data_IF_383676033304
#
_entry.id   IF_383676033304
#
_cell.length_a   1.000
_cell.length_b   1.000
_cell.length_c   1.000
_cell.angle_alpha   90.00
_cell.angle_beta   90.00
_cell.angle_gamma   90.00
#
_symmetry.space_group_name_H-M   'P 1'
#
loop_
_entity.id
_entity.type
_entity.pdbx_description
1 polymer ?
#
# COMPACT_ATOMS: atom_id res chain seq x y z
N UNK A 1 10.79 -22.65 3.25
CA UNK A 1 9.96 -22.69 2.54
C UNK A 1 9.96 -21.84 1.44
N UNK A 2 9.35 -20.59 1.75
CA UNK A 2 9.30 -19.11 0.19
C UNK A 2 10.46 -19.10 -0.42
N UNK A 3 11.53 -18.82 -0.28
CA UNK A 3 12.76 -19.10 -0.98
C UNK A 3 12.90 -19.82 -1.98
N UNK A 4 12.54 -21.44 -1.37
CA UNK A 4 12.56 -22.97 -2.35
C UNK A 4 11.44 -22.60 -3.22
N UNK A 5 10.06 -22.26 -3.03
CA UNK A 5 9.63 -21.74 -4.14
C UNK A 5 9.72 -21.02 -4.78
N UNK A 6 10.32 -20.03 -4.69
CA UNK A 6 10.83 -18.67 -5.86
C UNK A 6 12.02 -19.55 -6.26
N UNK A 7 13.15 -19.66 -5.90
CA UNK A 7 14.23 -20.76 -6.45
C UNK A 7 13.62 -21.48 -7.15
N UNK A 8 12.43 -22.56 -7.23
CA UNK A 8 12.26 -23.63 -7.81
C UNK A 8 11.35 -23.33 -9.12
N UNK A 9 10.83 -21.65 -8.69
CA UNK A 9 10.51 -21.09 -9.94
C UNK A 9 8.52 -21.54 -9.81
N UNK A 10 8.11 -21.69 -8.91
CA UNK A 10 6.79 -22.69 -9.08
C UNK A 10 6.67 -23.93 -8.47
N UNK A 11 7.84 -24.81 -9.04
CA UNK A 11 7.95 -26.11 -8.72
C UNK A 11 7.27 -26.69 -7.80
N UNK A 12 8.11 -26.38 -6.54
CA UNK A 12 7.46 -26.38 -4.81
C UNK A 12 6.01 -25.98 -4.73
N UNK A 13 5.50 -26.88 -4.48
CA UNK A 13 3.71 -26.29 -4.08
C UNK A 13 3.90 -26.05 -2.71
N UNK A 14 4.38 -26.11 -1.56
CA UNK A 14 4.50 -26.20 -0.51
C UNK A 14 4.11 -24.95 -0.08
N UNK A 15 4.76 -23.62 -0.04
CA UNK A 15 4.26 -22.62 0.29
C UNK A 15 3.30 -22.07 -0.18
N UNK A 16 2.63 -22.27 -1.37
CA UNK A 16 1.56 -21.89 -2.32
C UNK A 16 0.41 -22.73 -1.58
N UNK A 17 0.41 -23.78 -1.32
CA UNK A 17 -0.30 -24.66 -0.72
C UNK A 17 -0.95 -24.59 0.84
N UNK A 18 -0.29 -23.86 1.79
CA UNK A 18 -0.20 -23.37 2.62
C UNK A 18 -1.07 -22.14 2.42
N UNK A 19 -0.61 -21.38 1.93
CA UNK A 19 -1.17 -19.63 1.23
C UNK A 19 -2.73 -20.44 0.85
N UNK A 20 -2.91 -21.21 -0.09
CA UNK A 20 -4.32 -21.49 -0.27
C UNK A 20 -5.43 -21.86 1.20
N UNK A 21 -4.71 -22.49 1.75
CA UNK A 21 -5.35 -23.55 2.70
C UNK A 21 -6.01 -22.09 3.96
N UNK A 22 -4.95 -21.25 4.11
CA UNK A 22 -5.39 -20.20 4.51
C UNK A 22 -6.01 -19.27 3.96
N UNK A 23 -6.25 -18.76 3.13
CA UNK A 23 -7.57 -18.27 2.60
C UNK A 23 -8.39 -18.50 1.75
N UNK A 24 -9.00 -20.23 2.14
CA UNK A 24 -9.96 -20.70 1.89
C UNK A 24 -10.60 -20.64 3.53
N UNK A 25 -9.95 -20.92 4.40
CA UNK A 25 -10.31 -20.91 5.86
C UNK A 25 -10.42 -19.21 6.44
N UNK A 26 -10.22 -18.11 5.57
CA UNK A 26 -10.70 -17.09 5.58
C UNK A 26 -11.81 -16.74 5.57
N UNK A 27 -12.30 -17.53 4.36
CA UNK A 27 -13.99 -16.99 3.54
C UNK A 27 -14.78 -17.29 5.15
N UNK A 28 -14.62 -18.39 5.88
CA UNK A 28 -15.53 -18.73 6.92
C UNK A 28 -15.84 -17.28 7.86
N UNK A 29 -14.98 -17.03 8.13
CA UNK A 29 -14.53 -15.43 9.30
C UNK A 29 -15.18 -14.73 8.24
N UNK A 30 -15.24 -14.15 6.93
CA UNK A 30 -15.56 -13.28 6.06
C UNK A 30 -17.22 -12.93 6.06
N UNK A 31 -17.72 -14.61 5.78
CA UNK A 31 -19.22 -14.74 5.94
C UNK A 31 -19.80 -14.49 7.25
N UNK A 32 -18.98 -15.27 8.40
CA UNK A 32 -19.84 -14.61 10.11
C UNK A 32 -19.43 -13.17 10.62
N UNK A 33 -18.99 -12.55 9.89
CA UNK A 33 -18.56 -11.32 9.78
C UNK A 33 -19.24 -9.99 8.91
N UNK A 34 -19.90 -10.93 7.99
CA UNK A 34 -20.68 -10.30 6.76
C UNK A 34 -20.25 -9.51 5.87
N UNK A 35 -18.88 -9.50 6.24
CA UNK A 35 -17.61 -8.49 4.72
C UNK A 35 -17.54 -9.31 3.33
N UNK A 36 -18.40 -8.75 2.55
CA UNK A 36 -17.49 -9.50 0.89
C UNK A 36 -16.28 -9.04 0.68
N UNK A 37 -15.47 -9.99 0.72
CA UNK A 37 -14.21 -9.97 0.40
C UNK A 37 -14.16 -9.41 -1.17
N UNK A 38 -13.51 -8.35 -1.57
CA UNK A 38 -13.51 -7.65 -2.65
C UNK A 38 -12.35 -8.52 -3.80
N UNK A 39 -12.61 -9.02 -4.78
CA UNK A 39 -12.23 -9.69 -5.88
C UNK A 39 -11.23 -8.71 -6.94
N UNK A 40 -11.69 -7.91 -7.16
CA UNK A 40 -11.13 -7.04 -8.41
C UNK A 40 -11.23 -6.01 -7.57
N UNK A 41 -9.91 -4.89 -8.89
CA UNK A 41 -9.58 -3.55 -8.26
C UNK A 41 -10.14 -2.54 -8.48
N UNK A 42 -11.38 -2.78 -8.97
CA UNK A 42 -12.70 -1.72 -8.67
C UNK A 42 -12.73 -1.64 -7.39
N UNK A 43 -13.52 -3.09 -6.83
CA UNK A 43 -14.24 -3.54 -6.18
C UNK A 43 -12.93 -2.89 -5.12
N UNK A 44 -11.88 -3.42 -4.82
CA UNK A 44 -10.88 -3.00 -4.00
C UNK A 44 -10.45 -1.65 -3.56
N UNK A 45 -10.99 -0.98 -4.55
CA UNK A 45 -10.50 0.92 -4.52
C UNK A 45 -11.45 1.43 -4.50
N UNK A 46 -12.32 1.72 -3.45
CA UNK A 46 -13.54 2.69 -3.67
C UNK A 46 -13.34 4.04 -3.49
N UNK A 47 -13.45 4.79 -4.50
CA UNK A 47 -13.44 6.08 -4.41
C UNK A 47 -14.78 6.34 -3.69
N UNK A 48 -14.16 6.68 -2.80
CA UNK A 48 -15.51 7.54 -2.09
C UNK A 48 -16.07 8.89 -2.79
N UNK A 49 -16.86 8.54 -3.43
CA UNK A 49 -17.81 9.79 -4.32
C UNK A 49 -17.84 10.90 -2.98
N UNK A 50 -17.15 11.60 -3.17
CA UNK A 50 -17.61 12.92 -2.10
C UNK A 50 -19.22 13.31 -1.75
N UNK A 51 -19.51 13.07 -0.20
CA UNK A 51 -20.76 13.80 -0.36
C UNK A 51 -21.01 14.86 -0.71
N UNK A 52 -22.28 15.13 -1.61
CA UNK A 52 -22.84 16.34 -2.51
C UNK A 52 -21.57 17.83 -1.21
N UNK A 53 -21.38 18.62 -1.77
CA UNK A 53 -21.42 20.09 -1.09
C UNK A 53 -22.70 20.64 -0.30
N UNK A 54 -22.59 20.12 1.36
CA UNK A 54 -23.69 21.49 1.45
C UNK A 54 -23.51 22.60 1.58
N UNK A 55 -24.67 23.13 1.08
CA UNK A 55 -24.49 24.89 0.49
C UNK A 55 -24.27 25.75 1.64
N UNK A 56 -22.26 25.35 2.56
CA UNK A 56 -22.29 26.00 3.84
C UNK A 56 -20.93 26.04 4.18
N UNK A 57 -19.72 25.35 3.98
CA UNK A 57 -18.66 24.98 3.73
C UNK A 57 -17.24 25.86 3.27
N UNK A 58 -17.50 26.98 2.92
CA UNK A 58 -16.18 28.00 1.80
C UNK A 58 -15.89 28.80 3.36
N UNK A 59 -15.37 28.56 4.45
CA UNK A 59 -15.13 29.01 5.48
C UNK A 59 -13.43 28.73 5.19
N UNK A 60 -12.55 27.55 4.86
CA UNK A 60 -11.27 27.42 5.62
C UNK A 60 -10.21 27.29 4.93
N UNK A 61 -10.47 27.44 3.21
CA UNK A 61 -9.68 27.30 1.98
C UNK A 61 -9.17 28.92 2.07
N UNK A 62 -9.03 29.70 2.00
CA UNK A 62 -8.72 31.24 2.13
C UNK A 62 -7.47 31.60 3.15
N UNK A 63 -6.92 31.07 3.91
CA UNK A 63 -5.80 32.08 5.01
C UNK A 63 -4.57 31.48 4.97
N UNK A 64 -4.53 29.97 3.55
CA UNK A 64 -2.97 29.19 3.79
C UNK A 64 -2.27 29.81 2.60
N UNK A 65 -2.10 31.22 1.75
CA UNK A 65 -1.68 31.91 0.08
C UNK A 65 -1.61 32.93 0.53
N UNK A 66 -1.36 33.90 1.85
CA UNK A 66 -0.62 34.66 1.94
C UNK A 66 1.08 34.96 1.78
N UNK A 67 1.28 33.91 2.64
CA UNK A 67 3.16 33.70 2.58
C UNK A 67 3.84 32.52 2.51
N UNK A 68 3.77 32.38 1.10
CA UNK A 68 4.64 31.56 0.71
C UNK A 68 5.12 32.08 -0.92
N UNK A 69 5.40 33.18 -1.16
CA UNK A 69 6.10 33.72 -2.09
C UNK A 69 7.98 33.72 -1.75
N UNK A 70 8.46 32.45 -1.01
CA UNK A 70 10.16 32.47 -1.46
C UNK A 70 10.33 30.88 -1.42
N UNK A 71 11.22 30.89 -1.92
CA UNK A 71 12.41 29.85 -2.34
C UNK A 71 11.04 28.64 -2.96
N UNK A 72 10.93 28.19 -4.09
CA UNK A 72 11.01 26.77 -4.67
C UNK A 72 12.49 26.10 -4.88
N UNK A 73 12.85 25.62 -4.13
CA UNK A 73 14.28 24.87 -4.01
C UNK A 73 14.37 23.72 -3.15
N UNK A 74 13.12 22.45 -3.35
CA UNK A 74 13.63 21.41 -2.32
C UNK A 74 13.47 20.16 -3.22
N UNK A 75 14.51 20.25 -4.47
CA UNK A 75 14.93 19.11 -5.20
C UNK A 75 16.77 18.88 -4.64
N UNK A 76 16.01 18.00 -3.16
CA UNK A 76 17.63 17.17 -2.99
C UNK A 76 17.25 16.22 -2.20
N UNK A 77 15.92 15.41 -2.12
CA UNK A 77 15.36 14.01 -1.90
C UNK A 77 16.36 12.87 -2.35
N UNK A 78 17.29 12.91 -3.31
CA UNK A 78 18.17 11.53 -3.57
C UNK A 78 19.37 12.05 -2.66
N UNK A 79 18.97 11.97 -1.88
CA UNK A 79 20.52 11.35 -1.14
C UNK A 79 20.95 9.91 -1.21
N UNK A 80 21.96 10.00 -2.31
CA UNK A 80 22.33 8.90 -2.60
C UNK A 80 23.43 8.39 -1.83
N UNK A 81 22.42 7.45 -0.38
CA UNK A 81 22.97 6.73 0.37
C UNK A 81 24.14 5.74 -0.08
N UNK A 82 25.40 6.30 0.14
CA UNK A 82 26.75 5.58 -0.13
C UNK A 82 26.76 4.15 0.29
N UNK A 83 26.69 3.06 -0.80
CA UNK A 83 26.50 2.15 -0.48
C UNK A 83 28.32 1.47 -0.55
N UNK A 84 28.74 1.83 0.69
CA UNK A 84 29.65 1.24 1.22
C UNK A 84 29.89 0.68 2.47
N UNK A 85 29.21 -0.77 2.32
CA UNK A 85 29.27 -1.97 3.06
C UNK A 85 30.59 -3.22 2.69
N UNK A 86 32.21 -2.23 2.78
CA UNK A 86 33.12 -2.73 2.52
C UNK A 86 33.54 -3.47 4.25
N UNK A 87 33.47 -4.87 3.91
CA UNK A 87 33.75 -5.96 4.74
C UNK A 87 34.63 -6.79 4.37
N UNK A 88 36.29 -5.98 4.08
CA UNK A 88 37.26 -6.92 4.47
C UNK A 88 37.42 -7.57 5.96
N UNK A 89 37.50 -8.79 5.94
CA UNK A 89 37.88 -9.24 7.41
C UNK A 89 38.02 -10.72 7.65
N UNK A 90 39.65 -11.23 7.06
CA UNK A 90 40.21 -12.18 7.30
C UNK A 90 39.91 -13.40 7.10
#
# INVERSE_FOLDING_TARGET
MYRKWKESKGKDREYTDIIRKQVLGTKVDAERDGVKVPTTLAEYCVKTKAPAPDEGSDLFYDYYYEDAEAEAEADSCFGDDEDDSGNEES
#
